data_IF_332973481766
#
_entry.id   IF_332973481766
#
_cell.length_a   1.000
_cell.length_b   1.000
_cell.length_c   1.000
_cell.angle_alpha   90.00
_cell.angle_beta   90.00
_cell.angle_gamma   90.00
#
_symmetry.space_group_name_H-M   'P 1'
#
loop_
_entity.id
_entity.type
_entity.pdbx_description
1 polymer ?
#
# COMPACT_ATOMS: atom_id res chain seq x y z
N UNK A 1 -18.82 -11.17 2.54
CA UNK A 1 -17.77 -9.85 3.18
C UNK A 1 -16.87 -10.13 2.04
N UNK A 2 -16.09 -9.10 1.49
CA UNK A 2 -15.22 -8.70 1.20
C UNK A 2 -13.86 -9.46 2.18
N UNK A 3 -12.80 -10.45 1.84
CA UNK A 3 -12.02 -10.64 2.80
C UNK A 3 -10.45 -10.00 2.68
N UNK A 4 -10.76 -9.04 3.43
CA UNK A 4 -9.41 -7.87 3.38
C UNK A 4 -8.58 -8.56 4.11
N UNK A 5 -8.02 -10.01 4.25
CA UNK A 5 -7.10 -10.34 4.65
C UNK A 5 -6.50 -11.02 3.11
N UNK A 6 -6.88 -11.39 2.22
CA UNK A 6 -6.34 -12.18 0.89
C UNK A 6 -6.06 -11.50 0.08
N UNK A 7 -6.55 -9.56 0.00
CA UNK A 7 -5.81 -9.25 -1.58
C UNK A 7 -5.72 -7.46 -0.63
N UNK A 8 -4.67 -6.63 -0.88
CA UNK A 8 -5.19 -5.28 -0.36
C UNK A 8 -6.49 -4.35 -1.43
N UNK A 9 -7.32 -4.17 -0.15
CA UNK A 9 -8.36 -3.02 -0.79
C UNK A 9 -8.01 -1.61 -0.79
N UNK A 10 -8.10 -1.34 -1.53
CA UNK A 10 -8.13 0.16 -1.63
C UNK A 10 -9.23 0.99 -1.49
N UNK A 11 -10.09 1.89 -0.56
CA UNK A 11 -11.34 2.52 -1.15
C UNK A 11 -11.30 4.14 -1.37
N UNK A 12 -11.84 4.67 -1.84
CA UNK A 12 -12.05 6.21 -2.36
C UNK A 12 -12.70 6.43 -1.50
N UNK A 13 -11.84 7.74 -0.33
CA UNK A 13 -12.74 8.51 0.75
C UNK A 13 -12.55 9.99 0.16
N UNK A 14 -14.04 10.13 -0.06
CA UNK A 14 -14.45 11.61 -0.40
C UNK A 14 -13.00 12.86 -0.29
N UNK A 15 -11.80 12.93 -0.65
CA UNK A 15 -10.92 13.88 -0.57
C UNK A 15 -9.52 12.76 -0.52
N UNK A 16 -9.27 11.16 0.34
CA UNK A 16 -8.01 10.76 -0.05
C UNK A 16 -8.74 9.09 -0.22
N UNK A 17 -7.71 8.32 -0.69
CA UNK A 17 -7.75 7.13 -1.13
C UNK A 17 -6.96 6.25 0.21
N UNK A 18 -7.59 5.00 0.52
CA UNK A 18 -7.33 4.21 2.04
C UNK A 18 -7.46 2.86 1.90
N UNK A 19 -6.32 2.73 2.17
CA UNK A 19 -5.95 1.29 2.56
C UNK A 19 -6.78 0.22 3.39
N UNK A 20 -7.64 -0.54 3.15
CA UNK A 20 -7.59 -1.33 4.38
C UNK A 20 -7.28 -2.45 4.62
N UNK A 21 -6.94 -2.60 6.20
CA UNK A 21 -6.56 -3.90 6.42
C UNK A 21 -7.42 -4.58 8.04
N UNK A 22 -7.37 -5.59 7.77
CA UNK A 22 -7.85 -6.37 8.77
C UNK A 22 -6.66 -6.66 9.41
N UNK A 23 -7.40 -7.02 10.81
CA UNK A 23 -5.97 -7.32 12.01
C UNK A 23 -7.05 -8.69 12.69
N UNK A 24 -6.38 -9.86 12.81
CA UNK A 24 -7.43 -10.47 12.85
C UNK A 24 -6.92 -10.31 14.90
N UNK A 25 -8.15 -10.30 15.68
CA UNK A 25 -7.64 -10.69 17.46
C UNK A 25 -5.73 -11.17 18.18
N UNK A 26 -5.75 -11.89 17.29
CA UNK A 26 -4.33 -13.17 18.12
C UNK A 26 -2.95 -12.25 17.37
N UNK A 27 -3.41 -11.23 16.21
CA UNK A 27 -2.26 -10.91 15.41
C UNK A 27 -1.90 -9.76 16.07
N UNK A 28 -0.57 -9.24 15.93
CA UNK A 28 -0.18 -7.83 15.82
C UNK A 28 -1.31 -6.77 15.69
N UNK A 29 -1.35 -5.72 15.58
CA UNK A 29 -2.00 -4.17 15.24
C UNK A 29 -0.73 -3.99 13.61
N UNK A 30 -1.54 -4.52 12.53
CA UNK A 30 -0.73 -3.93 11.38
C UNK A 30 -0.43 -2.82 11.37
N UNK A 31 0.60 -2.23 10.68
CA UNK A 31 1.13 -0.88 10.54
C UNK A 31 1.86 -1.13 9.22
N UNK A 32 2.07 0.69 8.42
CA UNK A 32 2.13 0.40 7.04
C UNK A 32 3.06 1.66 7.56
N UNK A 33 4.38 1.24 6.42
CA UNK A 33 5.71 2.31 6.13
C UNK A 33 5.76 2.44 4.65
N UNK A 34 5.71 4.19 4.67
CA UNK A 34 6.00 4.51 3.53
C UNK A 34 6.85 5.27 3.04
N UNK A 35 7.46 5.14 1.74
CA UNK A 35 8.78 5.22 0.99
C UNK A 35 8.66 6.74 -0.14
N UNK A 36 9.22 7.42 0.49
CA UNK A 36 8.81 8.94 0.05
C UNK A 36 9.86 9.24 -1.41
N UNK A 37 9.76 10.15 -2.09
CA UNK A 37 10.63 10.34 -3.66
C UNK A 37 11.72 10.59 -3.10
N UNK A 38 12.10 11.61 -2.23
CA UNK A 38 13.27 12.03 -1.59
C UNK A 38 13.96 10.65 -0.69
N UNK A 39 13.60 9.44 -0.92
CA UNK A 39 14.18 8.80 -0.11
C UNK A 39 13.93 8.52 1.53
N UNK A 40 13.50 9.45 1.94
CA UNK A 40 12.58 9.36 3.22
C UNK A 40 11.81 8.50 3.25
N UNK A 41 11.77 7.62 4.21
CA UNK A 41 10.85 6.92 4.72
C UNK A 41 9.66 7.54 5.94
N UNK A 42 8.33 7.16 6.45
CA UNK A 42 7.65 7.63 7.21
C UNK A 42 6.70 7.00 7.58
N UNK A 43 5.89 6.24 8.55
CA UNK A 43 4.78 5.80 8.86
C UNK A 43 3.61 6.46 8.02
N UNK A 44 2.53 5.32 7.31
CA UNK A 44 1.42 5.64 6.99
C UNK A 44 0.62 6.27 8.40
N UNK A 45 0.00 7.22 7.90
CA UNK A 45 -0.93 8.02 9.01
C UNK A 45 -2.43 6.39 8.59
N UNK A 46 -2.48 6.10 9.79
CA UNK A 46 -3.70 5.63 10.47
C UNK A 46 -4.98 5.40 10.80
N UNK A 47 -6.25 5.36 10.84
CA UNK A 47 -7.07 5.43 11.75
C UNK A 47 -7.93 4.01 11.77
N UNK A 48 -8.27 3.89 13.25
CA UNK A 48 -9.18 2.79 13.56
C UNK A 48 -10.55 2.77 13.22
N UNK A 49 -11.03 2.12 12.35
CA UNK A 49 -12.41 2.23 12.10
C UNK A 49 -13.14 1.49 12.63
N UNK A 50 -12.76 -0.33 13.29
CA UNK A 50 -13.29 -1.11 13.63
C UNK A 50 -12.58 -1.59 15.00
N UNK A 51 -13.08 -2.40 15.81
CA UNK A 51 -12.77 -2.54 17.16
C UNK A 51 -12.74 -4.60 17.07
N UNK A 52 -12.62 -5.10 17.76
CA UNK A 52 -12.67 -6.32 18.46
C UNK A 52 -13.35 -5.94 19.85
N UNK A 53 -14.12 -7.16 20.89
CA UNK A 53 -15.17 -7.23 21.72
C UNK A 53 -14.06 -6.80 23.16
N UNK A 54 -12.76 -7.20 22.54
CA UNK A 54 -11.60 -6.71 23.57
C UNK A 54 -10.91 -5.45 23.48
N UNK A 55 -11.24 -4.68 22.70
CA UNK A 55 -10.99 -3.15 22.51
C UNK A 55 -9.31 -3.51 21.53
N UNK A 56 -9.15 -4.59 21.03
CA UNK A 56 -8.42 -4.29 20.27
C UNK A 56 -8.56 -4.07 18.73
N UNK A 57 -7.47 -3.65 17.63
CA UNK A 57 -8.01 -3.03 16.62
C UNK A 57 -8.10 -4.15 15.88
N UNK A 58 -9.61 -4.35 14.68
CA UNK A 58 -9.79 -4.75 13.89
C UNK A 58 -10.26 -4.62 12.61
N UNK A 59 -10.04 -3.08 12.57
CA UNK A 59 -9.99 -2.74 10.93
C UNK A 59 -9.28 -1.46 10.76
N UNK A 60 -8.04 -1.44 10.30
CA UNK A 60 -7.18 -0.21 10.20
C UNK A 60 -7.90 0.35 8.67
N UNK A 61 -7.85 1.63 8.37
CA UNK A 61 -8.09 2.54 7.00
C UNK A 61 -6.33 3.35 7.46
N UNK A 62 -5.59 3.10 6.65
CA UNK A 62 -4.67 3.93 5.99
C UNK A 62 -4.35 4.80 4.85
N UNK A 63 -4.05 6.19 5.41
CA UNK A 63 -4.30 6.90 4.30
C UNK A 63 -2.74 6.94 2.95
N UNK A 64 -3.21 6.87 1.93
CA UNK A 64 -2.82 6.65 0.42
C UNK A 64 -3.03 7.79 -0.07
N UNK A 65 -1.35 8.94 0.04
CA UNK A 65 -1.56 10.27 0.15
C UNK A 65 -1.19 10.29 -1.17
N UNK A 66 -0.35 9.14 -2.38
CA UNK A 66 0.76 10.07 -3.40
C UNK A 66 1.06 8.10 -4.37
N UNK A 67 1.26 7.86 -5.68
CA UNK A 67 1.81 6.90 -6.18
C UNK A 67 3.17 7.08 -5.31
N UNK A 68 3.37 5.70 -4.51
CA UNK A 68 4.66 5.43 -3.72
C UNK A 68 4.88 4.29 -3.66
N UNK A 69 5.76 3.92 -2.98
CA UNK A 69 6.05 2.04 -2.36
C UNK A 69 5.23 2.20 -1.32
N UNK A 70 4.62 1.36 -0.78
CA UNK A 70 4.42 1.06 0.94
C UNK A 70 4.75 -0.41 1.10
N UNK A 71 4.77 -0.53 2.47
CA UNK A 71 5.05 -1.45 2.90
C UNK A 71 4.06 -2.28 3.95
N UNK A 72 3.99 -3.17 3.96
CA UNK A 72 2.72 -3.86 5.02
C UNK A 72 3.40 -4.56 6.02
N UNK A 73 3.01 -4.51 7.08
CA UNK A 73 3.80 -5.26 8.40
C UNK A 73 2.24 -5.88 9.02
N UNK A 74 2.42 -7.25 9.77
CA UNK A 74 1.65 -7.16 10.58
C UNK A 74 0.38 -7.74 10.29
N UNK A 75 0.35 -8.54 8.95
CA UNK A 75 -0.60 -9.30 8.23
C UNK A 75 0.11 -10.55 7.23
N UNK A 76 -0.35 -11.37 7.59
CA UNK A 76 1.03 -12.78 7.34
C UNK A 76 0.78 -13.05 6.10
N UNK A 77 -0.79 -13.03 5.32
CA UNK A 77 -0.96 -12.81 3.92
C UNK A 77 -0.87 -12.06 3.03
N UNK A 78 -0.75 -10.59 3.08
CA UNK A 78 -0.49 -8.87 2.61
C UNK A 78 0.71 -8.27 3.15
N UNK A 79 1.29 -9.16 3.91
CA UNK A 79 2.63 -8.06 4.30
C UNK A 79 3.67 -8.14 3.01
N UNK A 80 4.17 -7.03 2.45
CA UNK A 80 5.35 -6.89 1.63
C UNK A 80 5.39 -5.53 1.10
N UNK A 81 6.41 -5.44 0.18
CA UNK A 81 6.40 -4.13 -0.33
C UNK A 81 5.54 -4.52 -1.61
N UNK A 82 4.77 -3.51 -1.77
CA UNK A 82 3.88 -2.77 -3.07
C UNK A 82 4.19 -1.20 -3.84
N UNK A 83 3.91 -1.26 -5.08
CA UNK A 83 4.12 0.54 -5.17
C UNK A 83 3.09 0.47 -6.12
N UNK A 84 2.02 1.91 -5.65
CA UNK A 84 0.99 2.34 -5.89
C UNK A 84 1.35 3.12 -7.46
N UNK A 85 0.31 2.92 -8.09
CA UNK A 85 0.40 3.61 -9.08
C UNK A 85 -0.99 4.02 -9.94
N UNK A 86 -1.39 4.91 -10.75
CA UNK A 86 -2.14 5.15 -11.57
C UNK A 86 -2.40 4.81 -12.57
N UNK A 87 -3.52 4.46 -13.28
CA UNK A 87 -3.64 4.29 -14.42
C UNK A 87 -3.69 5.99 -15.36
N UNK A 88 -3.55 5.69 -16.51
CA UNK A 88 -4.09 6.93 -17.32
C UNK A 88 -5.68 7.51 -17.03
N UNK A 89 -6.68 7.15 -16.68
CA UNK A 89 -7.86 7.32 -15.98
C UNK A 89 -7.85 7.92 -14.78
N UNK A 90 -6.61 8.24 -13.96
CA UNK A 90 -6.21 8.34 -12.91
C UNK A 90 -6.47 7.25 -11.48
N UNK A 91 -7.22 6.16 -11.83
CA UNK A 91 -7.81 5.01 -11.22
C UNK A 91 -6.41 4.01 -10.19
N UNK A 92 -6.18 4.09 -9.16
CA UNK A 92 -4.98 3.68 -8.50
C UNK A 92 -4.87 2.17 -8.16
N UNK A 93 -4.00 1.57 -8.94
CA UNK A 93 -3.45 0.35 -8.72
C UNK A 93 -2.01 -0.02 -7.76
N UNK A 94 -2.38 -1.60 -7.30
CA UNK A 94 -0.80 -1.80 -6.70
C UNK A 94 -0.22 -2.70 -7.42
N UNK A 95 0.57 -3.07 -7.31
CA UNK A 95 1.55 -4.08 -7.73
C UNK A 95 2.59 -4.60 -6.35
N UNK A 96 2.45 -6.04 -6.19
CA UNK A 96 3.49 -6.04 -5.13
C UNK A 96 5.06 -6.44 -5.93
N UNK A 97 5.95 -5.85 -5.18
CA UNK A 97 7.04 -5.57 -5.74
C UNK A 97 8.17 -6.29 -4.40
N UNK A 98 10.05 -6.56 -4.79
CA UNK A 98 10.35 -7.18 -4.10
C UNK A 98 11.53 -5.46 -3.83
N UNK A 99 12.56 -5.98 -2.85
CA UNK A 99 13.17 -4.92 -2.95
C UNK A 99 14.39 -4.12 -3.75
N UNK A 100 14.89 -5.12 -4.81
CA UNK A 100 15.79 -4.76 -5.77
C UNK A 100 14.61 -4.07 -6.77
N UNK A 101 13.53 -4.67 -6.93
CA UNK A 101 12.15 -3.99 -8.01
C UNK A 101 11.78 -2.21 -7.44
N UNK A 102 12.41 -2.11 -6.27
CA UNK A 102 11.90 -0.90 -5.37
C UNK A 102 12.94 0.27 -5.87
N UNK A 103 14.36 -0.56 -5.89
CA UNK A 103 15.53 0.49 -6.18
C UNK A 103 15.43 0.91 -7.29
N UNK A 104 14.67 -0.09 -8.44
CA UNK A 104 14.14 0.40 -9.82
C UNK A 104 13.74 1.20 -10.17
N UNK A 105 12.35 0.93 -8.83
CA UNK A 105 11.43 2.12 -9.24
C UNK A 105 11.90 3.80 -8.91
N UNK A 106 12.51 3.24 -7.97
CA UNK A 106 13.04 5.08 -7.20
C UNK A 106 14.41 5.30 -8.29
N UNK A 107 14.64 4.67 -8.90
CA UNK A 107 15.85 5.48 -10.00
C UNK A 107 14.88 5.45 -11.12
N UNK A 108 13.86 4.77 -11.57
CA UNK A 108 13.22 5.47 -12.83
C UNK A 108 12.35 6.63 -12.79
N UNK A 109 11.84 6.97 -10.95
CA UNK A 109 11.22 8.24 -10.75
C UNK A 109 12.03 9.29 -11.01
N UNK A 110 13.50 9.45 -10.36
CA UNK A 110 14.40 9.75 -10.44
C UNK A 110 14.89 10.70 -11.98
N UNK A 111 14.55 9.58 -13.03
CA UNK A 111 14.67 10.09 -14.35
C UNK A 111 12.91 10.78 -14.89
N UNK A 112 12.15 10.66 -13.88
CA UNK A 112 11.00 11.58 -14.55
C UNK A 112 9.87 10.91 -15.03
N UNK A 113 10.18 8.75 -15.22
CA UNK A 113 8.90 7.93 -15.47
C UNK A 113 8.38 8.03 -14.42
N UNK A 114 7.18 7.23 -14.73
CA UNK A 114 5.75 7.38 -13.90
C UNK A 114 6.21 6.07 -13.37
N UNK A 115 5.89 5.57 -12.39
CA UNK A 115 5.26 4.16 -11.27
C UNK A 115 5.12 2.86 -12.84
N UNK A 116 4.16 3.91 -12.93
CA UNK A 116 3.44 2.04 -14.18
C UNK A 116 4.60 2.09 -15.41
N UNK A 117 5.20 2.94 -15.49
CA UNK A 117 5.85 2.45 -16.89
C UNK A 117 7.31 1.72 -16.33
N UNK A 118 7.19 2.29 -15.48
CA UNK A 118 8.78 1.53 -14.60
C UNK A 118 8.75 -0.08 -14.09
N UNK A 119 7.40 -0.29 -13.71
CA UNK A 119 6.81 -1.41 -13.63
C UNK A 119 6.51 -2.38 -15.04
N UNK A 120 5.88 -1.63 -16.08
CA UNK A 120 6.57 -1.75 -17.58
C UNK A 120 7.26 -2.85 -18.15
N UNK A 121 8.34 -2.37 -17.75
CA UNK A 121 9.77 -2.76 -18.00
C UNK A 121 10.24 -3.46 -17.18
N UNK A 122 9.88 -3.74 -15.78
CA UNK A 122 9.92 -4.96 -15.28
C UNK A 122 8.99 -5.90 -15.45
N UNK A 123 8.35 -6.32 -16.38
CA UNK A 123 7.46 -7.11 -16.69
C UNK A 123 6.42 -7.34 -15.79
N UNK A 124 6.12 -6.28 -14.58
CA UNK A 124 4.92 -6.89 -14.27
C UNK A 124 3.65 -6.29 -15.15
N UNK A 125 2.79 -7.18 -14.60
CA UNK A 125 1.58 -6.75 -14.92
C UNK A 125 0.50 -5.72 -14.04
N UNK A 126 0.77 -4.72 -15.15
CA UNK A 126 -0.14 -3.42 -14.37
C UNK A 126 -1.91 -3.47 -15.22
N UNK A 127 -2.25 -2.71 -14.72
CA UNK A 127 -3.57 -2.26 -15.27
C UNK A 127 -3.97 -1.16 -15.31
#
# INVERSE_FOLDING_TARGET
MADYRKKLTLIDSSASRVMVLQCNKSERKSFVKHYQDDGTTSWAKETVVGWHPDKTTKILHIAVQSEQVYEVFGQPNISGLYAFYSDPKGKVWYCPISQEERAVLKEAKRKGKTFRDALVELSKRVF
#
